data_IF_501909641948
#
_entry.id   IF_501909641948
#
_cell.length_a   1.000
_cell.length_b   1.000
_cell.length_c   1.000
_cell.angle_alpha   90.00
_cell.angle_beta   90.00
_cell.angle_gamma   90.00
#
_symmetry.space_group_name_H-M   'P 1'
#
loop_
_entity.id
_entity.type
_entity.pdbx_description
1 polymer ?
#
# COMPACT_ATOMS: atom_id res chain seq x y z
N UNK A 1 -19.13 -3.12 1.56
CA UNK A 1 -18.08 -2.28 1.79
C UNK A 1 -17.22 -2.76 1.99
N UNK A 2 -15.88 -2.69 2.06
CA UNK A 2 -14.48 -3.27 2.43
C UNK A 2 -14.23 -2.67 3.69
N UNK A 3 -14.36 -2.85 4.70
CA UNK A 3 -13.87 -1.98 5.54
C UNK A 3 -12.34 -2.06 6.22
N UNK A 4 -11.85 -1.28 5.23
CA UNK A 4 -9.97 -0.83 5.16
C UNK A 4 -9.60 -1.09 6.62
N UNK A 5 -10.98 -0.06 7.58
CA UNK A 5 -9.76 0.28 8.78
C UNK A 5 -9.91 -1.06 9.87
N UNK A 6 -10.40 -2.09 9.43
CA UNK A 6 -10.18 -3.51 10.14
C UNK A 6 -8.48 -4.04 9.85
N UNK A 7 -7.98 -3.48 9.05
CA UNK A 7 -7.16 -4.12 8.10
C UNK A 7 -5.83 -3.16 8.55
N UNK A 8 -5.60 -2.05 9.76
CA UNK A 8 -5.02 -1.34 10.05
C UNK A 8 -4.62 -1.33 10.97
N UNK A 9 -4.01 -2.15 11.68
CA UNK A 9 -2.70 -2.11 13.14
C UNK A 9 -2.16 -1.64 13.52
N UNK A 10 -2.28 -0.44 14.56
CA UNK A 10 -0.94 0.52 15.17
C UNK A 10 -0.52 -0.25 16.15
N UNK A 11 1.02 -0.32 16.16
CA UNK A 11 1.48 -0.93 17.34
C UNK A 11 1.96 0.24 17.65
N UNK A 12 2.40 0.40 19.58
CA UNK A 12 2.83 1.31 19.78
C UNK A 12 4.73 1.03 20.22
N UNK A 13 4.71 -0.18 20.31
CA UNK A 13 5.49 -0.73 20.74
C UNK A 13 5.99 -2.40 19.91
N UNK A 14 7.29 -2.89 19.55
CA UNK A 14 7.89 -4.04 19.02
C UNK A 14 7.21 -5.49 19.51
N UNK A 15 6.78 -5.08 20.88
CA UNK A 15 6.13 -6.18 21.78
C UNK A 15 4.84 -6.48 21.33
N UNK A 16 4.24 -5.08 21.10
CA UNK A 16 2.62 -5.43 20.46
C UNK A 16 2.99 -5.64 19.08
N UNK A 17 3.60 -5.55 17.95
CA UNK A 17 3.66 -6.21 17.03
C UNK A 17 4.10 -7.55 16.82
N UNK A 18 5.36 -8.00 17.48
CA UNK A 18 5.95 -9.48 17.57
C UNK A 18 5.03 -10.37 17.41
N UNK A 19 3.55 -9.86 18.31
CA UNK A 19 2.01 -11.10 18.36
C UNK A 19 1.78 -10.68 16.53
N UNK A 20 2.12 -10.32 15.99
CA UNK A 20 1.63 -10.04 14.60
C UNK A 20 2.50 -10.98 13.53
N UNK A 21 3.94 -10.84 13.37
CA UNK A 21 4.83 -11.17 12.68
C UNK A 21 6.06 -10.93 13.46
N UNK A 22 7.21 -11.95 12.72
CA UNK A 22 8.90 -12.22 13.45
C UNK A 22 9.02 -10.63 13.44
N UNK A 23 9.99 -10.44 14.79
CA UNK A 23 10.48 -9.02 14.67
C UNK A 23 11.84 -8.88 13.91
N UNK A 24 12.53 -9.85 13.82
CA UNK A 24 13.99 -10.24 12.75
C UNK A 24 13.87 -10.11 11.70
N UNK A 25 12.71 -10.41 10.87
CA UNK A 25 12.21 -9.77 9.47
C UNK A 25 12.56 -8.33 9.15
N UNK A 26 12.38 -7.07 10.22
CA UNK A 26 12.25 -5.87 10.31
C UNK A 26 13.75 -5.30 9.96
N UNK A 27 14.27 -4.29 9.80
CA UNK A 27 15.45 -4.37 9.57
C UNK A 27 16.26 -3.43 10.84
N UNK A 28 17.40 -3.96 11.05
CA UNK A 28 18.63 -3.20 12.11
C UNK A 28 17.90 -2.16 12.80
N UNK A 29 18.02 -0.80 11.96
CA UNK A 29 17.17 0.09 12.88
C UNK A 29 15.89 0.19 13.03
N UNK A 30 15.12 -0.85 13.06
CA UNK A 30 13.94 -0.88 13.66
C UNK A 30 14.11 -2.09 14.47
N UNK A 31 14.78 -2.60 15.09
CA UNK A 31 15.39 -3.68 16.41
C UNK A 31 15.44 -5.06 15.58
N UNK A 32 15.36 -5.15 14.00
CA UNK A 32 15.40 -6.55 13.66
C UNK A 32 16.28 -6.90 13.36
N UNK A 33 16.41 -8.21 12.29
CA UNK A 33 17.72 -8.66 11.84
C UNK A 33 17.79 -9.25 10.07
N UNK A 34 17.17 -8.33 9.77
CA UNK A 34 17.16 -8.18 7.86
C UNK A 34 17.98 -7.63 7.36
N UNK A 35 18.88 -6.74 8.23
CA UNK A 35 20.19 -6.01 7.73
C UNK A 35 19.54 -4.50 7.60
N UNK A 36 20.72 -3.56 7.17
CA UNK A 36 20.62 -2.21 7.03
C UNK A 36 19.15 -2.11 6.21
N UNK A 37 18.56 -1.10 6.78
CA UNK A 37 17.23 0.26 5.65
C UNK A 37 18.10 -0.08 4.31
N UNK A 38 19.62 0.95 4.46
CA UNK A 38 20.08 1.43 2.87
C UNK A 38 20.63 -0.03 2.26
N UNK A 39 20.67 -0.83 2.71
CA UNK A 39 20.95 -2.19 1.69
C UNK A 39 19.66 -2.84 1.05
N UNK A 40 18.29 -2.67 1.94
CA UNK A 40 17.32 -3.04 1.64
C UNK A 40 16.99 -2.58 0.23
N UNK A 41 16.71 -1.40 0.80
CA UNK A 41 16.49 -0.08 -0.86
C UNK A 41 17.17 -0.44 -1.48
N UNK A 42 18.68 -0.64 -1.63
CA UNK A 42 19.14 -0.61 -2.62
C UNK A 42 18.91 -2.14 -3.54
N UNK A 43 18.94 -2.78 -2.66
CA UNK A 43 18.14 -4.55 -3.38
C UNK A 43 16.98 -4.18 -3.88
N UNK A 44 15.98 -3.57 -3.62
CA UNK A 44 14.90 -3.25 -3.52
C UNK A 44 14.83 -2.60 -5.12
N UNK A 45 15.29 -1.65 -4.98
CA UNK A 45 15.72 -0.53 -6.65
C UNK A 45 16.09 -1.57 -7.67
N UNK A 46 17.44 -1.89 -7.01
CA UNK A 46 17.95 -3.06 -8.21
C UNK A 46 16.46 -4.08 -9.04
N UNK A 47 15.86 -4.78 -8.02
CA UNK A 47 15.08 -5.67 -8.41
C UNK A 47 13.92 -5.09 -9.36
N UNK A 48 13.49 -3.93 -8.66
CA UNK A 48 12.59 -3.14 -9.61
C UNK A 48 12.71 -2.74 -10.97
N UNK A 49 14.21 -1.77 -11.21
CA UNK A 49 14.80 -1.45 -12.31
C UNK A 49 15.27 -2.90 -12.88
N UNK A 50 15.14 -4.03 -12.50
CA UNK A 50 15.63 -5.55 -13.51
C UNK A 50 14.38 -5.88 -14.05
N UNK A 51 13.06 -5.38 -13.31
CA UNK A 51 11.86 -5.98 -14.10
C UNK A 51 10.98 -4.85 -14.82
N UNK A 52 12.26 -3.88 -15.29
CA UNK A 52 11.43 -2.20 -16.26
C UNK A 52 10.99 -3.48 -17.47
N UNK A 53 11.64 -4.31 -18.29
CA UNK A 53 11.13 -5.12 -19.70
C UNK A 53 9.81 -5.57 -19.39
N UNK A 54 9.39 -6.32 -17.90
CA UNK A 54 8.46 -6.60 -17.59
C UNK A 54 6.82 -5.87 -17.74
N UNK A 55 7.35 -4.93 -16.60
CA UNK A 55 6.65 -3.56 -16.94
C UNK A 55 6.21 -2.93 -18.04
N UNK A 56 7.06 -2.82 -18.81
CA UNK A 56 7.12 -2.36 -20.36
C UNK A 56 6.08 -3.27 -21.06
N UNK A 57 6.19 -4.41 -21.10
CA UNK A 57 5.48 -5.41 -21.66
C UNK A 57 4.00 -5.63 -21.10
N UNK A 58 3.78 -5.66 -20.22
CA UNK A 58 2.61 -5.59 -19.61
C UNK A 58 1.65 -4.00 -19.82
N UNK A 59 2.10 -2.95 -19.22
CA UNK A 59 1.58 -1.79 -19.77
C UNK A 59 1.52 -1.80 -21.02
N UNK A 60 2.02 -2.17 -22.31
CA UNK A 60 2.03 -1.84 -23.79
C UNK A 60 0.79 -3.46 -23.95
N UNK A 61 0.51 -4.37 -23.05
CA UNK A 61 0.10 -5.44 -23.92
C UNK A 61 -1.32 -6.33 -22.85
N UNK A 62 -1.22 -5.53 -21.32
CA UNK A 62 -2.01 -6.17 -20.15
C UNK A 62 -2.99 -5.09 -19.76
N UNK A 63 -2.66 -3.65 -20.15
CA UNK A 63 -3.72 -2.51 -19.95
C UNK A 63 -5.50 -3.16 -19.67
N UNK A 64 -6.34 -2.74 -18.69
CA UNK A 64 -7.42 -3.59 -18.74
C UNK A 64 -7.94 -1.66 -19.54
N UNK A 65 -8.92 -2.40 -20.08
CA UNK A 65 -9.67 -1.36 -20.75
C UNK A 65 -11.27 -1.17 -19.76
N UNK A 66 -11.08 -0.15 -18.95
CA UNK A 66 -11.72 -0.15 -17.99
C UNK A 66 -13.36 0.08 -18.36
N UNK A 67 -13.40 0.56 -19.58
CA UNK A 67 -14.66 0.96 -20.50
C UNK A 67 -15.37 -0.12 -20.79
N UNK A 68 -14.92 -1.49 -20.69
CA UNK A 68 -15.56 -2.75 -20.57
C UNK A 68 -16.14 -3.80 -19.24
N UNK A 69 -15.71 -3.43 -18.32
CA UNK A 69 -15.89 -3.06 -17.25
C UNK A 69 -17.16 -3.31 -16.52
N UNK A 70 -18.06 -4.82 -16.22
CA UNK A 70 -19.13 -4.74 -15.88
C UNK A 70 -19.06 -5.13 -14.22
N UNK A 71 -19.93 -3.65 -14.32
CA UNK A 71 -20.32 -3.34 -13.11
C UNK A 71 -19.92 -1.59 -13.19
N UNK A 72 -20.60 -0.89 -12.06
CA UNK A 72 -20.07 0.51 -11.43
C UNK A 72 -18.25 0.90 -11.31
N UNK A 73 -17.77 1.44 -11.89
CA UNK A 73 -16.65 1.59 -11.48
C UNK A 73 -16.35 2.11 -10.15
N UNK A 74 -15.92 1.54 -9.22
CA UNK A 74 -15.63 1.63 -8.18
C UNK A 74 -14.74 3.14 -8.07
N UNK A 75 -15.41 3.78 -7.43
CA UNK A 75 -14.71 5.22 -7.42
C UNK A 75 -14.08 5.37 -6.16
N UNK A 76 -12.99 6.37 -6.35
CA UNK A 76 -12.38 6.81 -4.64
C UNK A 76 -13.34 6.46 -3.22
N UNK A 77 -14.32 7.30 -3.84
CA UNK A 77 -15.68 6.86 -3.17
C UNK A 77 -15.98 5.99 -2.57
N UNK A 78 -16.50 5.02 -2.95
CA UNK A 78 -16.65 3.50 -2.92
C UNK A 78 -15.47 2.54 -2.37
N UNK A 79 -14.51 3.00 -2.32
CA UNK A 79 -12.62 2.51 -1.99
C UNK A 79 -13.38 3.39 -0.55
N UNK A 80 -12.84 4.19 -0.43
CA UNK A 80 -12.38 4.75 1.01
C UNK A 80 -13.36 5.85 1.52
N UNK A 81 -14.47 5.49 1.36
CA UNK A 81 -15.91 5.73 2.15
C UNK A 81 -15.92 6.94 2.31
N UNK A 82 -15.34 8.00 1.29
CA UNK A 82 -15.38 9.34 1.57
C UNK A 82 -16.73 9.71 0.78
N UNK A 83 -17.86 9.55 1.82
CA UNK A 83 -18.95 10.20 1.47
C UNK A 83 -19.42 11.45 2.50
N UNK A 84 -18.32 11.83 2.66
CA UNK A 84 -18.17 13.78 3.74
C UNK A 84 -18.79 14.82 2.80
N UNK A 85 -20.19 15.21 3.24
CA UNK A 85 -20.62 16.48 3.24
C UNK A 85 -19.88 17.50 3.40
N UNK A 86 -18.97 17.72 2.38
CA UNK A 86 -18.46 19.03 2.87
C UNK A 86 -19.59 20.13 2.99
N UNK A 87 -20.01 20.40 4.54
CA UNK A 87 -21.20 21.35 4.58
C UNK A 87 -20.45 22.78 4.42
N UNK A 88 -20.60 23.57 3.33
CA UNK A 88 -20.14 25.01 3.28
C UNK A 88 -19.85 25.71 4.81
N UNK A 89 -18.89 26.03 4.85
CA UNK A 89 -18.77 27.32 6.36
C UNK A 89 -18.73 28.86 5.40
N UNK A 90 -20.51 28.69 5.95
CA UNK A 90 -20.43 30.18 5.74
C UNK A 90 -19.88 31.19 7.21
N UNK A 91 -19.29 31.66 6.50
CA UNK A 91 -18.44 32.78 7.30
C UNK A 91 -19.01 33.86 6.80
N UNK A 92 -19.68 34.46 8.37
CA UNK A 92 -19.77 36.01 8.52
C UNK A 92 -18.70 36.97 8.61
#
# INVERSE_FOLDING_TARGET
MSNVLLQIHFHTSLQSASEYFPIEVLPNECGGKAGPIRELMDANYKRIVNFREWFLEDEKNNRVNESLWIGKSKTSDDLFGVDGSFKQIEID
#
